data_IF_872856570719
#
_entry.id   IF_872856570719
#
_cell.length_a   1.000
_cell.length_b   1.000
_cell.length_c   1.000
_cell.angle_alpha   90.00
_cell.angle_beta   90.00
_cell.angle_gamma   90.00
#
_symmetry.space_group_name_H-M   'P 1'
#
loop_
_entity.id
_entity.type
_entity.pdbx_description
1 polymer ?
#
# COMPACT_ATOMS: atom_id res chain seq x y z
N UNK A 1 -9.83 38.73 -3.51
CA UNK A 1 -9.64 37.49 -3.20
C UNK A 1 -8.07 37.83 -3.87
N UNK A 2 -6.60 37.17 -3.03
CA UNK A 2 -5.59 37.35 -3.60
C UNK A 2 -5.23 36.75 -4.71
N UNK A 3 -4.38 38.09 -5.35
CA UNK A 3 -4.07 37.65 -6.89
C UNK A 3 -2.61 38.25 -7.03
N UNK A 4 -1.76 38.02 -6.09
CA UNK A 4 -0.46 37.82 -6.17
C UNK A 4 0.63 37.09 -7.19
N UNK A 5 0.01 36.07 -7.59
CA UNK A 5 0.32 34.71 -9.17
C UNK A 5 -0.54 34.90 -10.04
N UNK A 6 -1.11 36.50 -10.69
CA UNK A 6 -2.03 36.60 -11.41
C UNK A 6 -3.48 35.83 -11.45
N UNK A 7 -3.66 35.02 -10.74
CA UNK A 7 -4.95 34.15 -10.80
C UNK A 7 -5.75 34.69 -10.88
N UNK A 8 -6.14 35.82 -10.18
CA UNK A 8 -8.03 36.68 -10.62
C UNK A 8 -7.54 37.27 -11.75
N UNK A 9 -6.45 37.47 -12.61
CA UNK A 9 -6.60 38.21 -14.05
C UNK A 9 -6.46 36.98 -15.28
N UNK A 10 -7.50 36.47 -15.44
CA UNK A 10 -7.45 36.43 -16.82
C UNK A 10 -7.13 36.72 -17.88
N UNK A 11 -5.89 36.02 -18.74
CA UNK A 11 -5.04 36.42 -19.87
C UNK A 11 -6.05 36.93 -21.25
N UNK A 12 -5.61 37.67 -21.77
CA UNK A 12 -6.32 38.31 -22.80
C UNK A 12 -5.96 37.03 -23.97
N UNK A 13 -5.42 36.51 -24.49
CA UNK A 13 -5.36 35.39 -24.88
C UNK A 13 -6.62 34.15 -24.96
N UNK A 14 -7.39 34.60 -23.85
CA UNK A 14 -9.41 33.73 -24.00
C UNK A 14 -10.15 34.71 -24.44
N UNK A 15 -9.90 35.93 -25.29
CA UNK A 15 -10.72 36.92 -25.79
C UNK A 15 -11.23 36.11 -26.94
N UNK A 16 -10.91 35.43 -27.72
CA UNK A 16 -11.10 34.95 -29.18
C UNK A 16 -11.30 33.19 -28.93
N UNK A 17 -11.12 32.53 -27.46
CA UNK A 17 -11.58 31.33 -27.46
C UNK A 17 -12.55 31.24 -27.02
N UNK A 18 -13.75 30.02 -27.38
CA UNK A 18 -14.82 29.41 -27.17
C UNK A 18 -14.41 28.45 -25.42
N UNK A 19 -14.98 28.99 -24.40
CA UNK A 19 -14.66 27.97 -23.04
C UNK A 19 -15.78 27.15 -22.77
N UNK A 20 -15.85 25.78 -22.56
CA UNK A 20 -16.80 25.17 -21.96
C UNK A 20 -16.39 25.17 -20.76
N UNK A 21 -15.60 25.24 -20.08
CA UNK A 21 -15.48 24.96 -18.54
C UNK A 21 -14.23 25.45 -18.10
N UNK A 22 -14.73 26.26 -16.21
CA UNK A 22 -13.14 26.94 -16.05
C UNK A 22 -13.51 26.22 -14.62
N UNK A 23 -12.09 26.02 -14.22
CA UNK A 23 -11.70 25.14 -12.88
C UNK A 23 -11.05 25.77 -12.29
N UNK A 24 -11.29 26.72 -10.78
CA UNK A 24 -10.43 27.26 -9.95
C UNK A 24 -9.56 26.91 -9.01
N UNK A 25 -8.73 26.70 -8.85
CA UNK A 25 -7.47 26.51 -8.22
C UNK A 25 -7.03 27.46 -7.15
N UNK A 26 -6.31 27.11 -6.17
CA UNK A 26 -5.93 27.70 -5.14
C UNK A 26 -4.97 28.81 -5.64
N UNK A 27 -3.84 28.80 -6.58
CA UNK A 27 -2.86 29.50 -7.27
C UNK A 27 -2.76 29.54 -8.31
N UNK A 28 -3.62 29.06 -9.16
CA UNK A 28 -3.80 28.41 -10.84
C UNK A 28 -4.99 28.17 -11.13
N UNK A 29 -5.54 28.72 -11.99
CA UNK A 29 -6.92 28.44 -12.93
C UNK A 29 -6.65 27.29 -14.20
N UNK A 30 -7.54 26.82 -14.64
CA UNK A 30 -7.64 25.87 -15.90
C UNK A 30 -8.80 26.23 -16.56
N UNK A 31 -8.86 26.41 -18.02
CA UNK A 31 -9.85 26.67 -18.52
C UNK A 31 -9.53 25.58 -20.16
N UNK A 32 -10.81 24.94 -20.21
CA UNK A 32 -10.88 23.91 -21.39
C UNK A 32 -11.88 24.92 -22.36
N UNK A 33 -10.55 24.50 -23.40
CA UNK A 33 -11.76 25.20 -24.73
C UNK A 33 -12.46 24.38 -25.52
N UNK A 34 -13.29 24.54 -26.14
CA UNK A 34 -14.80 23.78 -27.23
C UNK A 34 -13.56 22.84 -28.00
N UNK A 35 -11.98 23.07 -28.56
CA UNK A 35 -11.29 22.44 -29.32
C UNK A 35 -10.94 21.05 -28.05
N UNK A 36 -11.28 21.56 -27.00
CA UNK A 36 -10.24 20.16 -25.89
C UNK A 36 -8.59 21.16 -25.38
N UNK A 37 -8.47 21.60 -26.11
CA UNK A 37 -7.44 22.29 -25.32
C UNK A 37 -7.51 22.54 -23.50
N UNK A 38 -6.31 22.29 -23.20
CA UNK A 38 -6.85 22.96 -21.57
C UNK A 38 -5.56 23.79 -21.33
N UNK A 39 -6.19 25.36 -21.17
CA UNK A 39 -5.47 26.57 -20.80
C UNK A 39 -5.02 26.88 -18.88
N UNK A 40 -3.88 27.22 -18.83
CA UNK A 40 -3.49 27.38 -17.46
C UNK A 40 -3.52 28.76 -17.35
N UNK A 41 -3.54 30.12 -16.45
CA UNK A 41 -2.99 30.87 -15.55
C UNK A 41 -3.15 30.91 -14.17
N UNK A 42 -2.05 31.78 -13.55
CA UNK A 42 -1.74 32.46 -12.33
C UNK A 42 -0.40 31.71 -12.12
N UNK A 43 -0.26 31.10 -10.89
CA UNK A 43 0.62 30.50 -10.79
C UNK A 43 1.64 29.40 -11.92
N UNK A 44 2.45 29.35 -12.88
CA UNK A 44 2.53 28.66 -13.71
C UNK A 44 3.77 27.83 -13.12
N UNK A 45 3.59 26.64 -13.79
CA UNK A 45 4.56 25.24 -13.96
C UNK A 45 3.99 24.35 -13.10
N UNK A 46 2.88 24.21 -12.63
CA UNK A 46 2.43 23.17 -11.83
C UNK A 46 1.28 22.00 -12.23
N UNK A 47 1.59 21.06 -12.87
CA UNK A 47 0.70 19.98 -14.18
C UNK A 47 -0.65 19.65 -13.27
N UNK A 48 -0.47 19.39 -12.42
CA UNK A 48 -2.02 19.70 -11.72
C UNK A 48 -2.48 20.32 -10.61
N UNK A 49 -1.60 21.70 -10.56
CA UNK A 49 -2.21 22.87 -9.78
C UNK A 49 -1.50 22.50 -8.47
N UNK A 50 -1.88 23.45 -7.45
CA UNK A 50 -1.70 23.74 -6.11
C UNK A 50 -2.48 23.36 -4.89
N UNK A 51 -2.07 22.74 -3.67
CA UNK A 51 -3.11 22.56 -2.60
C UNK A 51 -3.56 23.99 -2.16
N UNK A 52 -4.16 23.42 -0.79
CA UNK A 52 -4.67 24.69 -0.36
C UNK A 52 -3.26 25.65 0.95
N UNK A 53 -2.30 24.93 0.54
CA UNK A 53 -1.04 25.56 1.46
C UNK A 53 -0.30 25.75 0.25
N UNK A 54 -0.51 25.87 -1.07
CA UNK A 54 -0.01 26.05 -2.41
C UNK A 54 1.21 25.30 -2.54
N UNK A 55 1.45 23.51 -2.18
CA UNK A 55 1.92 22.91 -2.89
C UNK A 55 2.21 22.03 -4.13
N UNK A 56 2.76 21.95 -5.00
CA UNK A 56 2.55 21.37 -6.09
C UNK A 56 1.96 19.54 -6.01
N UNK A 57 0.63 19.56 -6.57
CA UNK A 57 0.14 18.40 -6.37
C UNK A 57 0.80 17.11 -7.32
N UNK A 58 1.43 17.36 -8.12
CA UNK A 58 1.72 16.35 -9.18
C UNK A 58 2.76 15.70 -8.46
N UNK A 59 4.02 16.55 -8.10
CA UNK A 59 4.68 16.43 -6.91
C UNK A 59 4.32 15.52 -5.75
N UNK A 60 3.57 15.56 -5.22
CA UNK A 60 3.19 15.13 -3.52
C UNK A 60 2.23 13.74 -3.75
N UNK A 61 1.73 13.73 -5.45
CA UNK A 61 0.98 11.97 -5.67
C UNK A 61 2.42 11.30 -6.39
N UNK A 62 3.55 11.99 -6.80
CA UNK A 62 4.66 11.47 -6.60
C UNK A 62 5.40 10.60 -5.83
N UNK A 63 5.79 12.04 -5.10
CA UNK A 63 6.76 11.25 -3.35
C UNK A 63 5.63 10.43 -2.80
N UNK A 64 4.13 10.83 -2.89
CA UNK A 64 3.17 9.54 -1.87
C UNK A 64 3.51 8.25 -2.55
N UNK A 65 3.11 8.54 -3.62
CA UNK A 65 3.16 6.97 -4.41
C UNK A 65 4.42 6.24 -4.22
N UNK A 66 5.50 7.26 -4.52
CA UNK A 66 7.03 6.38 -3.95
C UNK A 66 6.72 5.77 -2.31
N UNK A 67 6.33 6.29 -1.52
CA UNK A 67 6.41 6.08 -0.35
C UNK A 67 5.28 4.81 0.31
N UNK A 68 4.01 4.84 -0.49
CA UNK A 68 2.66 4.12 -0.54
C UNK A 68 3.71 2.72 -1.00
N UNK A 69 3.68 2.48 -2.69
CA UNK A 69 4.85 1.50 -2.89
C UNK A 69 5.87 0.76 -2.06
N UNK A 70 6.74 1.62 -1.59
CA UNK A 70 8.09 0.91 -0.43
C UNK A 70 6.85 0.53 0.87
N UNK A 71 6.04 1.06 1.27
CA UNK A 71 5.37 0.38 2.24
C UNK A 71 5.15 -0.85 1.59
N UNK A 72 4.13 -0.88 0.83
CA UNK A 72 3.61 -1.91 0.09
C UNK A 72 4.22 -3.15 0.38
N UNK A 73 5.26 -2.85 -0.40
CA UNK A 73 6.16 -4.25 -1.20
C UNK A 73 6.98 -4.36 0.01
N UNK A 74 8.00 -3.65 0.95
CA UNK A 74 8.66 -4.38 2.02
C UNK A 74 7.64 -5.04 2.85
N UNK A 75 6.47 -4.43 3.14
CA UNK A 75 5.46 -5.56 4.26
C UNK A 75 4.99 -6.30 3.19
N UNK A 76 4.85 -6.92 2.39
CA UNK A 76 4.62 -8.04 2.04
C UNK A 76 5.41 -8.74 1.72
N UNK A 77 6.68 -8.54 1.82
CA UNK A 77 7.89 -9.30 1.25
C UNK A 77 7.83 -9.92 3.01
N UNK A 78 8.10 -9.28 4.39
CA UNK A 78 7.94 -9.68 5.29
C UNK A 78 6.87 -10.85 5.79
N UNK A 79 5.56 -10.21 5.52
CA UNK A 79 4.37 -11.39 5.71
C UNK A 79 4.64 -12.11 5.10
N UNK A 80 5.46 -12.20 3.51
CA UNK A 80 5.42 -13.45 2.96
C UNK A 80 6.16 -14.56 3.24
N UNK A 81 7.87 -13.94 3.89
CA UNK A 81 8.37 -14.82 4.46
C UNK A 81 7.64 -15.41 5.73
N UNK A 82 7.22 -14.74 6.60
CA UNK A 82 6.96 -15.38 8.06
C UNK A 82 5.61 -16.26 7.24
N UNK A 83 4.66 -16.28 6.71
CA UNK A 83 3.48 -17.28 6.11
C UNK A 83 4.18 -18.20 5.53
N UNK A 84 5.06 -18.08 4.48
CA UNK A 84 5.79 -19.27 4.13
C UNK A 84 6.53 -20.16 5.04
N UNK A 85 7.27 -19.46 5.94
CA UNK A 85 7.77 -20.53 7.01
C UNK A 85 6.78 -21.45 8.22
N UNK A 86 5.70 -20.31 8.43
CA UNK A 86 5.03 -20.61 9.47
C UNK A 86 3.73 -21.69 8.63
N UNK A 87 3.22 -21.30 7.82
CA UNK A 87 2.37 -22.27 6.66
C UNK A 87 3.28 -23.36 6.59
N UNK A 88 4.33 -23.21 5.92
CA UNK A 88 5.42 -24.74 5.81
C UNK A 88 5.54 -25.42 6.77
N UNK A 89 5.82 -25.33 8.15
CA UNK A 89 6.23 -25.81 9.36
C UNK A 89 4.98 -26.44 9.59
N UNK A 90 3.33 -25.85 9.59
CA UNK A 90 2.47 -26.15 9.42
C UNK A 90 1.87 -26.89 9.30
N UNK A 91 1.63 -27.04 8.06
CA UNK A 91 1.26 -28.10 6.39
C UNK A 91 2.21 -29.37 6.92
N UNK A 92 3.52 -29.22 6.96
CA UNK A 92 4.24 -30.62 6.82
C UNK A 92 4.97 -31.62 7.86
N UNK A 93 4.57 -30.66 9.43
CA UNK A 93 4.54 -31.48 10.30
C UNK A 93 2.80 -31.64 10.83
N UNK A 94 2.26 -30.54 10.56
CA UNK A 94 0.91 -31.35 11.06
C UNK A 94 0.51 -31.36 12.71
N UNK A 95 -0.68 -32.07 13.04
CA UNK A 95 -0.74 -32.25 14.42
C UNK A 95 -0.71 -31.26 15.34
N UNK A 96 0.30 -31.28 16.47
CA UNK A 96 0.28 -30.18 17.70
C UNK A 96 0.71 -28.92 16.80
N UNK A 97 1.90 -29.04 16.18
CA UNK A 97 2.46 -27.93 15.70
C UNK A 97 1.71 -26.88 14.26
N UNK A 98 0.63 -27.74 14.01
CA UNK A 98 -0.59 -26.94 12.93
C UNK A 98 -1.71 -26.42 13.95
N UNK A 99 -1.75 -27.21 15.10
CA UNK A 99 -2.70 -26.37 16.38
C UNK A 99 -2.10 -25.38 16.58
N UNK A 100 -0.74 -25.08 17.16
CA UNK A 100 -0.07 -23.83 17.49
C UNK A 100 -0.26 -22.69 16.68
N UNK A 101 0.30 -23.19 15.27
CA UNK A 101 0.47 -22.12 14.35
C UNK A 101 -0.46 -21.43 14.21
N UNK A 102 -1.66 -22.04 14.10
CA UNK A 102 -3.36 -21.83 13.69
C UNK A 102 -3.83 -21.06 14.75
N UNK A 103 -3.55 -21.22 16.06
CA UNK A 103 -3.92 -20.72 17.17
C UNK A 103 -3.58 -19.33 17.04
N UNK A 104 -2.19 -18.76 16.91
CA UNK A 104 -1.75 -18.25 16.36
C UNK A 104 -2.10 -16.83 15.82
N UNK A 105 -2.43 -17.43 14.64
CA UNK A 105 -3.03 -17.20 13.12
C UNK A 105 -4.01 -16.32 13.37
N UNK A 106 -4.92 -17.37 14.58
CA UNK A 106 -6.66 -16.82 14.65
C UNK A 106 -6.22 -15.26 15.38
N UNK A 107 -5.46 -15.61 16.46
CA UNK A 107 -5.42 -14.27 17.47
C UNK A 107 -4.83 -13.35 17.15
N UNK A 108 -3.97 -13.08 15.70
CA UNK A 108 -3.01 -12.55 15.07
C UNK A 108 -4.15 -11.54 14.65
N UNK A 109 -5.31 -12.59 13.64
CA UNK A 109 -6.19 -11.94 12.75
C UNK A 109 -7.20 -11.68 13.08
N UNK A 110 -7.38 -11.91 14.60
CA UNK A 110 -8.73 -11.56 15.01
C UNK A 110 -8.59 -9.94 15.70
N UNK A 111 -6.99 -9.22 15.91
CA UNK A 111 -6.63 -7.90 15.91
C UNK A 111 -7.00 -7.17 15.35
N UNK A 112 -8.11 -6.04 15.44
CA UNK A 112 -8.66 -5.04 14.51
C UNK A 112 -6.88 -4.36 14.52
N UNK A 113 -6.85 -4.51 13.21
CA UNK A 113 -5.64 -3.73 12.46
C UNK A 113 -5.51 -2.02 12.65
N UNK A 114 -7.14 -1.88 12.43
CA UNK A 114 -6.38 -0.15 11.80
C UNK A 114 -6.32 0.70 13.66
N UNK A 115 -7.16 0.23 14.51
CA UNK A 115 -7.29 0.45 16.09
C UNK A 115 -5.71 0.33 16.46
N UNK A 116 -4.84 -0.88 16.10
CA UNK A 116 -4.33 -1.18 16.76
C UNK A 116 -2.82 -0.72 16.26
N UNK A 117 -2.60 -0.27 14.88
CA UNK A 117 -1.85 0.47 14.54
C UNK A 117 -1.80 1.95 14.51
N UNK A 118 -3.35 2.89 14.72
CA UNK A 118 -3.43 4.19 15.48
C UNK A 118 -2.57 4.00 16.88
N UNK A 119 -3.32 2.87 17.48
CA UNK A 119 -2.73 2.85 18.97
C UNK A 119 -1.23 3.09 19.04
N UNK A 120 -0.67 1.83 18.50
CA UNK A 120 1.08 1.80 18.43
C UNK A 120 1.43 3.23 17.58
N UNK A 121 1.19 3.72 16.70
CA UNK A 121 1.83 5.21 16.02
C UNK A 121 1.45 6.20 17.23
N UNK A 122 0.63 6.01 17.91
CA UNK A 122 0.45 7.20 19.03
C UNK A 122 1.55 7.18 20.18
N UNK A 123 1.27 5.60 20.68
CA UNK A 123 2.34 5.81 21.85
C UNK A 123 4.03 6.14 21.48
N UNK A 124 3.96 5.45 19.96
CA UNK A 124 5.62 5.83 19.88
C UNK A 124 5.91 6.58 18.97
N UNK A 125 4.90 7.43 18.79
CA UNK A 125 5.23 8.55 17.70
C UNK A 125 5.79 9.70 17.78
N UNK A 126 5.37 10.41 19.32
CA UNK A 126 6.06 10.96 20.25
C UNK A 126 7.59 11.21 20.05
N UNK A 127 8.14 10.02 20.20
CA UNK A 127 9.71 9.45 20.79
C UNK A 127 10.62 9.42 19.30
N UNK A 128 10.00 9.36 18.02
CA UNK A 128 10.34 8.58 17.15
C UNK A 128 10.70 10.03 15.65
N UNK A 129 11.51 9.72 14.61
CA UNK A 129 11.45 10.72 13.52
C UNK A 129 10.55 10.53 12.74
N UNK A 130 9.89 10.86 11.74
CA UNK A 130 9.04 10.37 10.72
C UNK A 130 9.23 9.41 9.93
N UNK A 131 10.88 9.41 9.41
CA UNK A 131 11.01 8.08 8.95
C UNK A 131 10.95 7.14 9.52
N UNK A 132 11.24 6.78 10.40
CA UNK A 132 11.66 5.92 12.09
C UNK A 132 10.21 5.13 11.99
N UNK A 133 9.10 6.33 12.02
CA UNK A 133 7.85 6.08 12.17
C UNK A 133 7.07 5.15 10.36
N UNK A 134 8.01 5.54 9.42
CA UNK A 134 7.31 4.81 8.32
C UNK A 134 7.93 3.22 8.35
N UNK A 135 9.37 3.03 8.56
CA UNK A 135 9.60 1.60 9.30
C UNK A 135 9.31 0.82 9.91
N UNK A 136 8.65 1.61 11.50
CA UNK A 136 7.78 1.24 11.93
C UNK A 136 6.68 0.01 11.36
N UNK A 137 5.66 1.34 10.83
CA UNK A 137 4.40 0.72 10.20
C UNK A 137 4.90 -0.33 9.19
N UNK A 138 5.98 -0.34 8.51
CA UNK A 138 6.04 -1.72 7.40
C UNK A 138 6.74 -2.50 8.18
N UNK A 139 7.21 -3.03 9.35
CA UNK A 139 7.24 -4.02 10.39
C UNK A 139 5.99 -4.54 10.70
N UNK A 140 5.36 -3.39 11.28
CA UNK A 140 3.96 -3.55 12.13
C UNK A 140 3.09 -4.54 11.00
N UNK A 141 2.68 -4.10 9.98
CA UNK A 141 1.87 -4.16 8.71
C UNK A 141 2.26 -5.44 8.31
N UNK A 142 4.00 -5.53 8.20
CA UNK A 142 4.48 -7.40 7.41
C UNK A 142 4.35 -8.10 8.59
N UNK A 143 4.40 -7.96 9.96
CA UNK A 143 4.23 -8.62 11.19
C UNK A 143 3.11 -9.06 11.56
N UNK A 144 1.82 -8.37 11.13
CA UNK A 144 0.31 -8.48 11.40
C UNK A 144 -0.33 -8.88 10.45
N UNK A 145 0.58 -9.50 8.91
CA UNK A 145 -0.54 -9.38 7.56
C UNK A 145 -0.20 -11.06 7.49
N UNK A 146 0.82 -11.90 7.74
CA UNK A 146 1.54 -13.12 7.59
C UNK A 146 0.33 -14.17 7.66
N UNK A 147 -1.48 -14.04 8.90
CA UNK A 147 -1.87 -15.28 8.96
C UNK A 147 -2.14 -15.73 7.50
N UNK A 148 -2.75 -14.87 6.63
CA UNK A 148 -3.29 -15.21 5.30
C UNK A 148 -2.63 -15.26 4.36
N UNK A 149 -1.25 -15.76 4.50
CA UNK A 149 -0.37 -16.38 3.40
C UNK A 149 0.28 -17.59 3.84
N UNK A 150 -0.20 -17.98 5.34
CA UNK A 150 0.70 -18.69 6.46
C UNK A 150 -0.45 -19.90 6.22
N UNK A 151 -1.77 -19.43 6.20
CA UNK A 151 -3.38 -20.07 5.50
C UNK A 151 -3.14 -20.79 4.19
N UNK A 152 -2.91 -20.27 3.50
CA UNK A 152 -2.62 -20.11 1.62
C UNK A 152 -1.49 -21.59 1.78
N UNK A 153 -0.62 -21.21 2.13
CA UNK A 153 0.92 -22.23 2.50
C UNK A 153 0.81 -23.85 3.03
N UNK A 154 -0.32 -23.57 3.90
CA UNK A 154 -0.58 -24.47 4.68
C UNK A 154 -1.81 -25.45 3.54
N UNK A 155 -2.54 -25.35 3.42
CA UNK A 155 -3.35 -25.75 2.82
C UNK A 155 -2.78 -26.09 1.50
N UNK A 156 -1.82 -25.72 0.21
CA UNK A 156 -1.04 -26.37 -0.62
C UNK A 156 -0.10 -27.22 -0.19
N UNK A 157 0.32 -27.36 0.72
CA UNK A 157 1.24 -28.25 1.27
C UNK A 157 -0.13 -29.55 1.82
N UNK A 158 -0.88 -29.59 2.40
CA UNK A 158 -2.11 -30.68 2.82
C UNK A 158 -2.53 -31.07 1.61
N UNK A 159 -2.72 -30.30 0.67
CA UNK A 159 -3.05 -30.50 -0.78
C UNK A 159 -2.47 -31.66 -1.75
N UNK A 160 -1.07 -31.12 -1.45
CA UNK A 160 0.21 -32.01 -2.17
C UNK A 160 0.55 -32.77 -1.46
N UNK A 161 0.30 -33.40 -0.53
CA UNK A 161 0.52 -34.44 0.43
C UNK A 161 -0.58 -35.66 0.03
N UNK A 162 -1.85 -35.01 -0.16
CA UNK A 162 -2.59 -36.02 -0.59
C UNK A 162 -2.40 -37.07 -2.22
N UNK A 163 -1.62 -36.25 -2.54
CA UNK A 163 -1.47 -36.17 -4.08
C UNK A 163 -0.92 -38.26 -4.12
N UNK A 164 -1.62 -38.58 -5.34
CA UNK A 164 -1.59 -39.86 -5.79
C UNK A 164 0.42 -40.14 -5.65
N UNK A 165 0.84 -39.50 -6.48
CA UNK A 165 2.41 -39.93 -6.95
C UNK A 165 3.12 -39.52 -4.99
N UNK A 166 2.72 -38.64 -4.80
CA UNK A 166 3.62 -38.75 -3.00
C UNK A 166 2.96 -40.29 -2.46
N UNK A 167 1.86 -40.70 -2.41
CA UNK A 167 1.44 -41.93 -1.57
C UNK A 167 2.20 -42.95 -2.35
N UNK A 168 2.56 -43.02 -3.48
CA UNK A 168 3.19 -44.33 -4.59
C UNK A 168 4.38 -44.36 -4.31
N UNK A 169 5.25 -42.57 -3.97
CA UNK A 169 7.00 -42.80 -3.83
C UNK A 169 6.81 -42.98 -2.20
N UNK A 170 5.69 -42.92 -1.45
CA UNK A 170 6.23 -43.32 -0.28
C UNK A 170 5.88 -45.01 0.03
N UNK A 171 5.21 -45.60 -0.44
CA UNK A 171 4.79 -46.75 -0.87
C UNK A 171 5.96 -47.34 -1.49
N UNK A 172 6.93 -46.90 -2.65
CA UNK A 172 8.19 -47.23 -3.01
C UNK A 172 9.37 -47.56 -1.89
N UNK A 173 8.87 -46.57 -0.45
CA UNK A 173 10.42 -46.72 0.46
C UNK A 173 11.33 -45.10 -0.04
N UNK A 174 10.88 -44.24 -0.59
CA UNK A 174 11.32 -42.93 -0.83
C UNK A 174 11.64 -42.03 0.51
N UNK A 175 12.72 -42.01 0.85
CA UNK A 175 12.78 -41.04 2.39
C UNK A 175 12.32 -39.50 1.93
N UNK A 176 11.99 -39.00 3.22
CA UNK A 176 11.68 -37.87 2.91
C UNK A 176 12.65 -36.55 2.73
N UNK A 177 14.15 -37.07 2.93
CA UNK A 177 15.69 -36.21 2.18
C UNK A 177 16.13 -36.84 0.81
N UNK A 178 15.00 -37.51 0.50
CA UNK A 178 15.31 -37.40 -1.62
C UNK A 178 15.44 -36.82 -2.63
#
# INVERSE_FOLDING_TARGET
>A
GDNTHGQASVPASFNDKEIVTVYAGFYQNYAVTVDGDVETWGLKGYVCGTDDLGRDVFNRIINGGKVTMTVGAISVVIATIIGIILGGLAGYFGGWVDNIIMRISEVVGGLPFLPFAMILSAIIGTRITAEQRMYLIMVVLGVLSWPGICHLIRAQIFSQREQEYVTAAKALGVREKS
#
